data_IF_398050469769
#
_entry.id   IF_398050469769
#
_cell.length_a   1.000
_cell.length_b   1.000
_cell.length_c   1.000
_cell.angle_alpha   90.00
_cell.angle_beta   90.00
_cell.angle_gamma   90.00
#
_symmetry.space_group_name_H-M   'P 1'
#
loop_
_entity.id
_entity.type
_entity.pdbx_description
1 polymer ?
#
# COMPACT_ATOMS: atom_id res chain seq x y z
N UNK A 1 -13.77 9.60 -30.36
CA UNK A 1 -12.76 8.35 -29.82
C UNK A 1 -11.49 8.52 -29.80
N UNK A 2 -10.72 8.63 -28.79
CA UNK A 2 -9.15 9.10 -28.77
C UNK A 2 -9.01 8.83 -27.08
N UNK A 3 -7.84 7.53 -26.52
CA UNK A 3 -7.71 7.70 -25.59
C UNK A 3 -7.88 6.88 -24.45
N UNK A 4 -7.49 5.52 -25.04
CA UNK A 4 -7.37 4.16 -24.18
C UNK A 4 -6.86 3.72 -23.97
N UNK A 5 -5.19 3.89 -25.60
CA UNK A 5 -4.12 3.06 -25.49
C UNK A 5 -2.80 3.48 -24.74
N UNK A 6 -2.27 3.97 -23.63
CA UNK A 6 -1.63 4.72 -23.14
C UNK A 6 -1.42 4.43 -21.60
N UNK A 7 -2.32 3.86 -20.68
CA UNK A 7 -2.06 3.96 -19.37
C UNK A 7 -1.43 2.30 -19.58
N UNK A 8 -2.01 1.20 -20.48
CA UNK A 8 -1.23 0.22 -20.14
C UNK A 8 0.21 -0.21 -21.06
N UNK A 9 0.05 0.58 -21.69
CA UNK A 9 2.16 0.74 -21.95
C UNK A 9 3.19 1.37 -21.02
N UNK A 10 2.61 2.56 -20.62
CA UNK A 10 3.09 3.45 -19.71
C UNK A 10 3.46 2.67 -18.55
N UNK A 11 2.03 2.06 -17.46
CA UNK A 11 2.19 0.77 -16.89
C UNK A 11 3.19 -0.09 -16.85
N UNK A 12 3.33 -1.36 -17.68
CA UNK A 12 4.06 -2.23 -18.66
C UNK A 12 5.27 -1.69 -18.01
N UNK A 13 5.71 -0.52 -19.18
CA UNK A 13 7.01 -0.13 -19.13
C UNK A 13 7.76 0.13 -17.47
N UNK A 14 6.90 1.18 -17.03
CA UNK A 14 7.36 1.63 -15.95
C UNK A 14 7.56 0.09 -14.46
N UNK A 15 6.44 -0.62 -14.82
CA UNK A 15 7.05 -1.90 -13.73
C UNK A 15 8.07 -3.00 -14.25
N UNK A 16 8.20 -2.97 -15.67
CA UNK A 16 8.99 -3.31 -15.87
C UNK A 16 10.50 -2.55 -16.00
N UNK A 17 10.52 -1.51 -16.11
CA UNK A 17 11.98 -0.61 -15.48
C UNK A 17 12.05 -0.74 -14.49
N UNK A 18 11.14 -0.70 -13.13
CA UNK A 18 11.38 -0.88 -12.10
C UNK A 18 11.75 -1.90 -11.28
N UNK A 19 11.18 -2.94 -12.15
CA UNK A 19 11.92 -4.51 -11.87
C UNK A 19 12.75 -5.08 -12.51
N UNK A 20 13.69 -4.36 -13.27
CA UNK A 20 15.01 -4.54 -14.37
C UNK A 20 15.86 -3.57 -13.26
N UNK A 21 15.67 -2.42 -12.93
CA UNK A 21 16.40 -1.73 -12.25
C UNK A 21 16.84 -2.48 -10.58
N UNK A 22 15.72 -2.95 -9.95
CA UNK A 22 16.02 -3.51 -9.11
C UNK A 22 16.51 -4.98 -9.14
N UNK A 23 17.04 -5.39 -10.13
CA UNK A 23 17.85 -6.52 -9.82
C UNK A 23 19.24 -6.89 -10.24
N UNK A 24 19.66 -7.70 -9.65
CA UNK A 24 21.20 -7.71 -9.61
C UNK A 24 22.11 -7.49 -10.68
N UNK A 25 21.45 -8.06 -11.67
CA UNK A 25 21.99 -7.78 -13.37
C UNK A 25 22.38 -6.07 -13.79
N UNK A 26 20.98 -5.61 -13.27
CA UNK A 26 21.02 -4.37 -13.84
C UNK A 26 21.78 -3.79 -13.19
N UNK A 27 22.28 -3.74 -12.02
CA UNK A 27 23.25 -3.14 -10.59
C UNK A 27 24.83 -3.23 -11.28
N UNK A 28 24.98 -5.07 -11.61
CA UNK A 28 26.17 -5.45 -12.29
C UNK A 28 26.43 -4.64 -14.13
N UNK A 29 25.64 -4.39 -14.53
CA UNK A 29 25.81 -3.36 -15.74
C UNK A 29 25.73 -1.96 -15.08
N UNK A 30 25.20 -1.72 -14.57
CA UNK A 30 25.32 0.03 -14.14
C UNK A 30 26.59 0.09 -13.50
N UNK A 31 27.26 -0.61 -12.63
CA UNK A 31 28.38 -0.86 -12.21
C UNK A 31 29.21 -0.50 -12.98
N UNK A 32 29.50 -1.78 -14.58
CA UNK A 32 30.74 -1.59 -15.49
C UNK A 32 30.47 -0.65 -15.93
N UNK A 33 29.34 -0.02 -16.33
CA UNK A 33 29.23 1.23 -16.65
C UNK A 33 30.22 2.61 -16.23
N UNK A 34 30.21 2.41 -14.90
CA UNK A 34 30.62 3.59 -14.18
C UNK A 34 32.23 2.96 -14.14
N UNK A 35 32.28 1.74 -13.80
CA UNK A 35 33.81 1.61 -14.02
C UNK A 35 34.48 2.07 -15.36
N UNK A 36 33.92 1.63 -16.39
CA UNK A 36 34.60 1.88 -17.88
C UNK A 36 34.25 3.39 -17.79
N UNK A 37 33.35 3.90 -17.68
CA UNK A 37 33.65 5.53 -17.18
C UNK A 37 34.94 5.95 -16.71
N UNK A 38 34.71 5.55 -15.46
CA UNK A 38 36.09 5.88 -14.74
C UNK A 38 37.82 5.65 -15.53
N UNK A 39 37.38 4.40 -15.86
CA UNK A 39 38.55 4.31 -17.07
C UNK A 39 39.10 5.01 -18.40
N UNK A 40 37.97 5.91 -18.66
CA UNK A 40 37.80 6.50 -19.83
C UNK A 40 38.36 7.91 -19.04
N UNK A 41 38.67 8.45 -18.06
CA UNK A 41 38.53 9.63 -17.72
C UNK A 41 39.95 9.92 -17.45
N UNK A 42 41.40 9.04 -17.71
CA UNK A 42 42.92 9.42 -17.82
C UNK A 42 42.71 10.30 -19.29
N UNK A 43 42.20 9.20 -20.54
CA UNK A 43 42.19 9.53 -21.60
C UNK A 43 41.79 11.41 -22.28
N UNK A 44 40.33 11.76 -21.26
CA UNK A 44 40.01 13.15 -21.28
C UNK A 44 40.67 13.72 -19.72
N UNK A 45 41.58 13.73 -19.41
CA UNK A 45 42.76 14.66 -18.57
C UNK A 45 41.54 14.63 -17.57
N UNK A 46 40.20 13.70 -17.16
CA UNK A 46 39.45 14.09 -16.09
C UNK A 46 38.64 15.63 -16.35
N UNK A 47 38.40 16.02 -17.45
CA UNK A 47 37.71 17.17 -18.07
C UNK A 47 36.10 17.72 -17.50
N UNK A 48 35.94 18.80 -17.27
CA UNK A 48 34.91 19.72 -16.57
C UNK A 48 33.66 18.91 -17.72
N UNK A 49 33.92 19.22 -18.68
CA UNK A 49 33.11 18.08 -19.94
C UNK A 49 33.01 16.70 -19.66
N UNK A 50 33.95 15.67 -18.97
CA UNK A 50 33.48 14.54 -19.48
C UNK A 50 33.21 14.37 -17.68
N UNK A 51 33.27 15.27 -17.02
CA UNK A 51 32.16 15.24 -15.36
C UNK A 51 30.78 15.24 -15.55
N UNK A 52 30.51 16.77 -16.23
CA UNK A 52 29.32 16.66 -16.50
C UNK A 52 28.51 16.20 -17.39
N UNK A 53 29.11 15.20 -18.24
CA UNK A 53 28.16 14.15 -18.52
C UNK A 53 27.52 12.98 -18.05
N UNK A 54 28.73 12.52 -17.01
CA UNK A 54 27.98 11.44 -16.18
C UNK A 54 27.21 12.46 -14.99
N UNK A 55 27.63 13.36 -15.09
CA UNK A 55 26.85 13.89 -13.66
C UNK A 55 25.19 14.38 -14.35
N UNK A 56 25.43 15.26 -15.43
CA UNK A 56 23.93 15.44 -15.98
C UNK A 56 23.18 14.48 -16.74
N UNK A 57 23.94 12.79 -17.13
CA UNK A 57 23.05 11.81 -17.39
C UNK A 57 22.36 11.05 -16.11
N UNK A 58 22.89 10.80 -15.27
CA UNK A 58 22.45 10.11 -14.32
C UNK A 58 21.38 11.10 -13.15
N UNK A 59 21.53 12.70 -12.75
CA UNK A 59 20.23 13.20 -12.18
C UNK A 59 19.34 13.26 -13.97
N UNK A 60 19.51 13.53 -14.86
CA UNK A 60 18.21 13.08 -15.39
C UNK A 60 17.50 11.65 -15.62
N UNK A 61 18.23 10.34 -15.56
CA UNK A 61 18.17 9.15 -15.17
C UNK A 61 17.56 9.26 -13.61
N UNK A 62 17.85 10.11 -12.74
CA UNK A 62 17.61 9.87 -11.35
C UNK A 62 16.17 10.26 -11.39
N UNK A 63 16.35 11.54 -12.25
CA UNK A 63 14.62 12.52 -11.99
C UNK A 63 13.29 11.02 -12.63
N UNK A 64 13.90 11.07 -13.65
CA UNK A 64 12.58 9.97 -14.51
C UNK A 64 12.75 8.88 -13.47
N UNK A 65 13.06 8.02 -12.72
CA UNK A 65 13.26 6.82 -11.98
C UNK A 65 12.54 7.67 -10.49
N UNK A 66 12.46 8.60 -9.98
CA UNK A 66 11.71 9.11 -9.33
C UNK A 66 9.79 9.20 -9.45
N UNK A 67 10.02 9.34 -10.82
CA UNK A 67 8.66 9.05 -11.14
C UNK A 67 7.91 7.65 -11.51
N UNK A 68 9.00 6.91 -12.09
CA UNK A 68 8.49 5.47 -12.34
C UNK A 68 8.40 4.91 -10.28
N UNK A 69 9.17 4.88 -9.59
CA UNK A 69 9.46 4.57 -8.67
C UNK A 69 7.91 5.47 -8.25
N UNK A 70 7.23 6.39 -8.16
CA UNK A 70 5.84 6.81 -7.52
C UNK A 70 4.89 6.35 -8.30
N UNK A 71 5.05 5.68 -9.35
CA UNK A 71 4.03 5.69 -10.39
C UNK A 71 3.70 3.96 -9.69
N UNK A 72 5.15 2.92 -9.76
CA UNK A 72 4.62 1.89 -9.46
C UNK A 72 4.25 1.76 -7.74
N UNK A 73 4.97 2.34 -7.03
CA UNK A 73 4.48 2.52 -5.50
C UNK A 73 2.72 2.95 -5.46
N UNK A 74 2.18 3.48 -6.27
CA UNK A 74 1.59 3.82 -6.00
C UNK A 74 0.45 2.99 -6.48
N UNK A 75 0.29 2.21 -7.32
CA UNK A 75 -0.63 0.83 -7.40
C UNK A 75 -0.05 -0.66 -6.59
N UNK A 76 0.55 -0.12 -5.78
CA UNK A 76 1.30 -1.59 -4.76
C UNK A 76 0.64 -0.81 -3.48
N UNK A 77 0.19 0.19 -3.41
CA UNK A 77 -0.03 0.98 -2.44
C UNK A 77 -1.73 0.71 -2.21
N UNK A 78 -2.63 1.05 -3.39
CA UNK A 78 -3.99 0.96 -3.50
C UNK A 78 -4.24 -0.74 -3.68
N UNK A 79 -3.03 -1.75 -3.61
CA UNK A 79 -3.55 -2.74 -3.87
C UNK A 79 -3.19 -3.43 -2.11
N UNK A 80 -2.54 -2.62 -1.82
CA UNK A 80 -2.71 -3.23 -0.29
C UNK A 80 -4.07 -2.79 0.68
N UNK A 81 -4.35 -1.27 0.40
CA UNK A 81 -5.59 -0.87 1.05
C UNK A 81 -6.19 -1.83 0.61
N UNK A 82 -7.01 -2.34 -0.53
CA UNK A 82 -7.68 -2.89 -0.95
C UNK A 82 -7.58 -4.49 -0.51
N UNK A 83 -6.35 -4.75 0.05
CA UNK A 83 -6.59 -6.24 0.76
C UNK A 83 -6.65 -5.71 2.39
N UNK A 84 -6.80 -4.79 2.65
CA UNK A 84 -6.61 -4.43 4.33
C UNK A 84 -8.34 -4.16 4.19
N UNK A 85 -8.99 -3.75 3.26
CA UNK A 85 -10.31 -3.45 3.37
C UNK A 85 -10.91 -4.79 2.72
N UNK A 86 -10.74 -5.70 2.62
CA UNK A 86 -11.28 -7.00 2.53
C UNK A 86 -11.26 -7.76 3.80
N UNK A 87 -9.76 -7.43 4.25
CA UNK A 87 -9.83 -8.23 5.89
C UNK A 87 -10.56 -7.46 6.71
N UNK A 88 -10.57 -6.13 7.04
CA UNK A 88 -11.15 -5.61 7.95
C UNK A 88 -12.88 -5.52 7.72
N UNK A 89 -13.42 -5.45 6.04
CA UNK A 89 -14.75 -6.12 6.03
C UNK A 89 -14.68 -7.84 6.13
N UNK A 90 -14.23 -8.69 6.28
CA UNK A 90 -13.97 -10.15 6.66
C UNK A 90 -14.55 -9.82 8.07
N UNK A 91 -14.23 -8.86 8.75
CA UNK A 91 -14.07 -9.28 10.52
C UNK A 91 -15.64 -8.33 10.94
N UNK A 92 -16.24 -9.20 11.69
CA UNK A 92 -17.31 -8.95 11.83
C UNK A 92 -17.92 -7.98 13.09
N UNK A 93 -16.62 -7.43 14.00
CA UNK A 93 -16.62 -6.64 15.13
C UNK A 93 -15.52 -5.28 14.60
N UNK A 94 -14.85 -5.43 13.46
CA UNK A 94 -14.53 -4.33 13.04
C UNK A 94 -15.27 -3.09 12.23
N UNK A 95 -15.46 -2.14 12.61
CA UNK A 95 -16.35 -0.79 11.91
C UNK A 95 -16.07 -0.95 10.51
N UNK A 96 -16.93 -0.72 10.09
CA UNK A 96 -16.87 -0.30 8.27
C UNK A 96 -16.57 0.74 7.92
N UNK A 97 -16.68 1.93 9.32
CA UNK A 97 -15.87 3.19 9.00
C UNK A 97 -14.44 3.25 9.39
N UNK A 98 -13.23 2.06 9.15
CA UNK A 98 -12.60 2.35 8.86
C UNK A 98 -11.77 1.55 7.63
N UNK A 99 -12.92 0.79 6.84
CA UNK A 99 -12.75 0.40 5.38
C UNK A 99 -13.12 1.82 4.31
N UNK A 100 -11.52 2.00 3.72
CA UNK A 100 -11.46 3.46 2.97
C UNK A 100 -11.48 4.34 3.68
N UNK A 101 -10.69 4.19 4.94
CA UNK A 101 -10.14 5.37 6.05
C UNK A 101 -9.37 6.76 4.98
N UNK A 102 -8.78 6.52 3.89
CA UNK A 102 -7.66 6.88 3.08
C UNK A 102 -8.77 8.12 2.42
N UNK A 103 -9.69 7.75 2.23
CA UNK A 103 -11.09 8.77 1.37
C UNK A 103 -11.95 9.67 2.69
N UNK A 104 -11.49 9.51 3.82
CA UNK A 104 -12.10 10.51 4.68
C UNK A 104 -11.92 12.00 5.12
N UNK A 105 -12.23 12.98 5.10
CA UNK A 105 -11.37 14.43 5.61
C UNK A 105 -11.10 14.28 6.68
N UNK A 106 -9.74 15.24 6.80
CA UNK A 106 -9.42 15.78 8.10
C UNK A 106 -10.42 15.76 9.46
N UNK A 107 -11.11 16.54 9.30
CA UNK A 107 -12.07 16.79 10.08
C UNK A 107 -12.73 15.26 10.06
N UNK A 108 -13.14 14.40 9.61
CA UNK A 108 -13.97 13.11 9.79
C UNK A 108 -12.48 12.31 10.53
N UNK A 109 -11.29 12.68 10.09
CA UNK A 109 -10.56 11.39 10.73
C UNK A 109 -9.83 11.74 12.44
N UNK A 110 -9.77 12.76 12.53
CA UNK A 110 -9.82 13.26 13.58
C UNK A 110 -10.66 13.22 14.78
N UNK A 111 -12.58 13.26 14.34
CA UNK A 111 -13.38 12.31 14.96
C UNK A 111 -13.54 11.55 15.12
N UNK A 112 -12.75 10.06 14.15
CA UNK A 112 -12.82 8.65 14.19
C UNK A 112 -11.33 8.50 15.34
N UNK A 113 -10.11 9.33 15.29
CA UNK A 113 -9.58 9.25 16.45
C UNK A 113 -9.74 9.52 17.51
N UNK A 114 -10.59 10.40 17.92
CA UNK A 114 -11.78 10.64 18.88
C UNK A 114 -12.36 9.61 19.57
N UNK A 115 -12.99 9.00 18.45
CA UNK A 115 -14.07 7.93 19.02
C UNK A 115 -13.21 6.73 19.11
N UNK A 116 -12.00 6.17 18.70
CA UNK A 116 -11.21 5.09 18.87
C UNK A 116 -10.31 5.46 20.38
N UNK A 117 -9.48 6.73 20.82
CA UNK A 117 -9.20 7.01 22.14
C UNK A 117 -10.48 6.49 23.04
N UNK A 118 -11.29 6.93 23.09
CA UNK A 118 -12.38 6.90 23.87
C UNK A 118 -12.60 5.48 24.08
N UNK A 119 -13.11 4.77 22.97
CA UNK A 119 -13.33 3.39 23.17
C UNK A 119 -12.27 2.33 23.89
N UNK A 120 -10.71 2.95 23.86
CA UNK A 120 -9.40 2.76 24.04
C UNK A 120 -9.75 3.07 26.16
N UNK A 121 -9.91 3.96 25.95
CA UNK A 121 -10.73 4.57 27.43
C UNK A 121 -11.29 3.57 28.04
N UNK A 122 -12.55 3.73 27.83
CA UNK A 122 -13.28 2.47 27.88
C UNK A 122 -13.02 0.77 27.95
N UNK A 123 -12.37 1.12 27.36
CA UNK A 123 -11.72 -0.83 27.52
C UNK A 123 -10.92 -1.00 28.45
N UNK A 124 -10.00 0.15 29.33
CA UNK A 124 -9.16 -0.03 29.92
C UNK A 124 -9.94 -0.28 31.23
N UNK A 125 -10.95 0.96 31.67
CA UNK A 125 -12.22 0.85 32.38
C UNK A 125 -12.61 -0.10 32.46
N UNK A 126 -13.14 -0.79 31.75
CA UNK A 126 -13.63 -2.24 32.01
C UNK A 126 -12.83 -3.67 32.10
N UNK A 127 -11.68 -3.66 31.88
CA UNK A 127 -11.16 -4.48 32.25
C UNK A 127 -10.30 -4.25 33.84
N UNK A 128 -11.21 -3.26 34.04
CA UNK A 128 -11.09 -2.92 36.09
C UNK A 128 -11.81 -4.08 36.41
N UNK A 129 -11.42 -4.96 37.20
CA UNK A 129 -12.09 -6.21 37.62
C UNK A 129 -13.55 -6.08 38.92
N UNK A 130 -14.21 -5.07 38.67
CA UNK A 130 -15.10 -5.03 39.57
C UNK A 130 -16.77 -4.78 39.28
N UNK A 131 -16.91 -5.06 37.41
CA UNK A 131 -17.84 -5.49 37.09
C UNK A 131 -18.16 -6.75 36.26
N UNK A 132 -18.75 -7.85 37.18
CA UNK A 132 -19.00 -9.13 36.72
C UNK A 132 -20.41 -9.11 35.83
N UNK A 133 -20.10 -9.33 34.59
CA UNK A 133 -21.12 -9.81 33.19
C UNK A 133 -20.26 -11.05 31.95
N UNK A 134 -19.62 -11.29 32.95
CA UNK A 134 -18.73 -12.23 31.56
C UNK A 134 -19.10 -13.68 30.97
N UNK A 135 -20.35 -14.17 31.71
CA UNK A 135 -20.78 -15.86 31.15
C UNK A 135 -21.83 -15.22 30.48
N UNK A 136 -23.26 -14.63 30.62
CA UNK A 136 -24.65 -14.73 30.03
C UNK A 136 -24.21 -13.48 29.00
N UNK A 137 -23.04 -12.46 28.73
CA UNK A 137 -22.67 -11.62 27.87
C UNK A 137 -22.08 -12.42 26.59
N UNK A 138 -20.94 -13.62 27.28
CA UNK A 138 -20.24 -14.71 26.24
C UNK A 138 -21.47 -15.56 25.24
N UNK A 139 -22.10 -15.89 26.17
CA UNK A 139 -23.00 -17.21 25.74
C UNK A 139 -23.86 -16.22 24.39
N UNK A 140 -24.58 -15.01 25.04
CA UNK A 140 -25.44 -14.37 23.81
C UNK A 140 -24.14 -13.78 22.61
N UNK A 141 -24.01 -13.55 22.87
CA UNK A 141 -22.29 -13.42 21.46
C UNK A 141 -22.09 -14.51 20.33
N UNK A 142 -22.19 -15.63 20.97
CA UNK A 142 -21.73 -16.72 20.78
C UNK A 142 -23.20 -17.51 20.05
N UNK A 143 -24.39 -17.11 20.70
CA UNK A 143 -25.61 -17.52 20.01
C UNK A 143 -26.34 -16.33 18.52
N UNK A 144 -25.86 -15.10 19.01
CA UNK A 144 -25.95 -14.07 17.75
C UNK A 144 -25.44 -14.85 16.41
N UNK A 145 -23.68 -14.90 16.91
CA UNK A 145 -22.81 -15.20 15.62
C UNK A 145 -23.51 -16.22 14.75
N UNK A 146 -24.16 -17.42 15.41
CA UNK A 146 -24.27 -18.78 14.88
C UNK A 146 -25.59 -18.46 14.49
N UNK A 147 -26.47 -17.38 14.20
CA UNK A 147 -27.66 -17.07 13.50
C UNK A 147 -27.01 -16.07 12.33
N UNK A 148 -26.55 -15.36 12.26
CA UNK A 148 -25.89 -14.56 11.46
C UNK A 148 -25.11 -15.01 10.08
N UNK A 149 -24.36 -16.18 10.74
CA UNK A 149 -23.55 -17.26 9.81
C UNK A 149 -24.48 -18.08 9.07
N UNK A 150 -26.01 -18.64 9.61
CA UNK A 150 -26.73 -19.09 9.15
C UNK A 150 -27.89 -18.50 7.85
N UNK A 151 -27.98 -17.26 8.16
CA UNK A 151 -28.57 -16.25 7.68
C UNK A 151 -27.96 -16.03 6.25
N UNK A 152 -27.03 -15.31 6.70
CA UNK A 152 -25.76 -15.01 5.09
C UNK A 152 -25.75 -16.14 4.26
N UNK A 153 -25.62 -17.40 4.51
CA UNK A 153 -25.37 -18.54 4.19
C UNK A 153 -26.67 -18.96 3.23
N UNK A 154 -27.73 -19.25 3.95
CA UNK A 154 -28.82 -18.98 3.23
C UNK A 154 -29.31 -18.08 2.46
N UNK A 155 -28.76 -16.62 2.47
CA UNK A 155 -28.64 -15.64 1.27
C UNK A 155 -27.56 -15.96 -0.13
N UNK A 156 -26.45 -16.23 0.24
CA UNK A 156 -25.64 -16.69 -0.25
C UNK A 156 -25.72 -18.37 -1.67
N UNK A 157 -27.09 -18.72 -0.65
CA UNK A 157 -27.42 -19.98 -1.47
C UNK A 157 -28.40 -19.65 -2.52
N UNK A 158 -29.20 -18.50 -1.89
CA UNK A 158 -30.65 -17.86 -3.07
C UNK A 158 -29.89 -16.93 -4.46
N UNK A 159 -29.04 -16.50 -3.71
CA UNK A 159 -27.72 -15.72 -4.88
C UNK A 159 -27.31 -16.39 -6.42
N UNK A 160 -27.17 -17.97 -5.63
CA UNK A 160 -26.48 -18.77 -6.89
C UNK A 160 -27.81 -19.61 -7.36
N UNK A 161 -29.01 -19.61 -6.96
CA UNK A 161 -30.18 -20.30 -7.93
C UNK A 161 -30.41 -19.22 -8.80
#
# INVERSE_FOLDING_TARGET
MMGKMNHSFFEKFSNWAVKFTGSPYAFMGAFLIVVLWAVTGPFFDYSETWQLVINTGTTIITFLMVFLIQKAQNKDSKAIQIKLNELIAAHEKASNRIVDIEDLTEAELDQLHIYYERLGELAKKDADIHTSHSIDAAQRNQDYKYDFFKRKHEEWLKYRS
#
